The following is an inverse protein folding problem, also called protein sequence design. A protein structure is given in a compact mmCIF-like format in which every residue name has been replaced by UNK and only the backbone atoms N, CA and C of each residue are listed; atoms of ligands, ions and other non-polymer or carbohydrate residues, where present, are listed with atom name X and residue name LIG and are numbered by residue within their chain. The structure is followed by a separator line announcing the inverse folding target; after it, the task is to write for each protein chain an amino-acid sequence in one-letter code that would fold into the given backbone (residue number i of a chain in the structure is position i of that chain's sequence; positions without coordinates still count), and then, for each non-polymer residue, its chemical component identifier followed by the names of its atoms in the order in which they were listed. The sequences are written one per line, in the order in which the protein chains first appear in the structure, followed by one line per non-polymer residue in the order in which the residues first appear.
data_IF_158818620959
#
_entry.id   IF_158818620959
#
_cell.length_a   1.000
_cell.length_b   1.000
_cell.length_c   1.000
_cell.angle_alpha   90.00
_cell.angle_beta   90.00
_cell.angle_gamma   90.00
#
_symmetry.space_group_name_H-M   'P 1'
#
loop_
_entity.id
_entity.type
_entity.pdbx_description
1 polymer ?
#
# COMPACT_ATOMS: atom_id res chain seq x y z
N UNK A 1 11.44 -7.66 -21.38
CA UNK A 1 12.26 -7.56 -20.11
C UNK A 1 13.34 -8.23 -20.36
N UNK A 2 13.03 -9.43 -21.09
CA UNK A 2 14.29 -10.04 -20.97
C UNK A 2 15.60 -9.88 -21.81
N UNK A 3 15.01 -9.33 -22.87
CA UNK A 3 16.04 -8.58 -23.97
C UNK A 3 16.82 -7.81 -23.27
N UNK A 4 16.52 -6.77 -22.43
CA UNK A 4 16.43 -5.42 -22.08
C UNK A 4 17.53 -5.73 -20.65
N UNK A 5 17.43 -7.19 -20.11
CA UNK A 5 17.85 -7.64 -18.89
C UNK A 5 17.78 -6.68 -17.69
N UNK A 6 16.45 -6.34 -17.89
CA UNK A 6 16.14 -4.95 -16.71
C UNK A 6 13.94 -4.66 -16.68
N UNK A 7 13.88 -4.70 -16.11
CA UNK A 7 12.46 -4.54 -14.92
C UNK A 7 12.52 -3.27 -14.48
N UNK A 8 11.21 -2.25 -14.74
CA UNK A 8 11.13 -1.63 -13.48
C UNK A 8 9.63 -1.26 -13.37
N UNK A 9 10.24 -1.16 -11.84
CA UNK A 9 9.02 -1.32 -10.42
C UNK A 9 8.82 -0.50 -9.95
N UNK A 10 7.53 0.48 -10.16
CA UNK A 10 7.11 1.29 -9.53
C UNK A 10 6.72 0.85 -8.01
N UNK A 11 7.24 1.68 -7.14
CA UNK A 11 7.24 1.45 -5.27
C UNK A 11 7.02 2.47 -4.91
N UNK A 12 6.56 2.64 -3.71
CA UNK A 12 6.79 3.87 -2.90
C UNK A 12 7.74 3.93 -2.11
N UNK A 13 8.62 5.16 -1.65
CA UNK A 13 9.59 5.84 -1.18
C UNK A 13 9.28 6.16 0.09
N UNK A 14 8.17 6.13 0.66
CA UNK A 14 7.96 6.97 2.44
C UNK A 14 6.41 6.75 2.42
N UNK A 15 6.28 5.17 2.42
CA UNK A 15 5.02 4.39 2.90
C UNK A 15 5.92 3.38 3.44
N UNK A 16 6.59 3.48 5.18
CA UNK A 16 7.03 2.28 6.18
C UNK A 16 6.41 1.38 6.82
N UNK A 17 6.03 0.66 6.59
CA UNK A 17 7.26 -0.46 6.38
C UNK A 17 6.84 -1.45 5.00
N UNK A 18 6.08 -0.86 4.00
CA UNK A 18 6.06 -1.17 2.83
C UNK A 18 6.68 -0.86 1.63
N UNK A 19 7.41 0.43 1.19
CA UNK A 19 8.34 1.34 0.65
C UNK A 19 9.10 2.21 1.08
N UNK A 20 10.22 2.09 1.72
CA UNK A 20 10.79 3.70 1.84
C UNK A 20 12.37 3.42 1.89
N UNK A 21 12.49 4.62 1.73
CA UNK A 21 14.32 4.45 1.59
C UNK A 21 15.03 5.31 3.44
N UNK A 22 15.89 4.36 3.54
CA UNK A 22 16.48 4.31 4.63
C UNK A 22 17.22 5.28 4.67
N UNK A 23 18.33 5.65 5.98
CA UNK A 23 18.68 6.74 5.91
C UNK A 23 20.36 6.28 5.23
N UNK A 24 20.46 5.26 4.50
CA UNK A 24 21.87 5.13 3.64
C UNK A 24 21.38 4.97 2.09
N UNK A 25 20.11 5.73 1.47
CA UNK A 25 19.31 5.73 0.58
C UNK A 25 19.04 4.36 -0.15
N UNK A 26 18.77 3.42 0.62
CA UNK A 26 18.57 1.86 -0.57
C UNK A 26 17.15 1.86 0.51
N UNK A 27 16.41 1.25 -0.74
CA UNK A 27 14.82 0.84 -0.64
C UNK A 27 14.59 -0.56 0.35
N UNK A 28 13.62 -0.09 1.01
CA UNK A 28 13.14 -1.06 2.30
C UNK A 28 11.78 -1.05 2.38
N UNK A 29 11.29 -2.81 2.45
CA UNK A 29 10.14 -2.95 3.06
C UNK A 29 9.34 -3.95 2.34
N UNK A 30 7.79 -4.44 2.68
CA UNK A 30 7.47 -5.47 2.44
C UNK A 30 7.07 -5.77 0.63
N UNK A 31 7.02 -4.60 0.09
CA UNK A 31 7.14 -4.36 -1.40
C UNK A 31 8.24 -4.68 -1.89
N UNK A 32 9.52 -3.74 -1.61
CA UNK A 32 10.07 -4.04 -1.92
C UNK A 32 11.25 -5.46 -1.88
N UNK A 33 10.67 -6.30 -0.84
CA UNK A 33 11.40 -7.63 -0.97
C UNK A 33 10.78 -8.60 -2.06
N UNK A 34 9.36 -8.08 -2.15
CA UNK A 34 8.94 -8.95 -3.98
C UNK A 34 9.44 -8.39 -4.98
N UNK A 35 9.75 -6.78 -4.78
CA UNK A 35 9.85 -6.28 -6.36
C UNK A 35 11.46 -7.26 -6.52
N UNK A 36 12.43 -7.12 -5.92
CA UNK A 36 13.77 -7.67 -5.94
C UNK A 36 13.66 -8.85 -6.15
N UNK A 37 12.91 -9.78 -5.87
CA UNK A 37 12.67 -12.00 -5.83
C UNK A 37 12.10 -12.17 -7.07
N UNK A 38 11.27 -10.82 -7.67
CA UNK A 38 10.91 -10.97 -8.83
C UNK A 38 12.09 -10.36 -10.27
N UNK A 39 12.30 -9.72 -10.11
CA UNK A 39 13.75 -9.61 -10.81
C UNK A 39 14.86 -10.53 -10.57
N UNK A 40 15.48 -11.04 -9.74
CA UNK A 40 15.94 -12.42 -9.14
C UNK A 40 15.17 -13.88 -10.36
N UNK A 41 14.04 -14.03 -9.84
CA UNK A 41 13.51 -14.84 -10.41
C UNK A 41 13.32 -14.96 -11.89
N UNK A 42 13.30 -13.35 -12.58
CA UNK A 42 13.16 -13.42 -13.46
C UNK A 42 14.41 -13.24 -14.61
N UNK A 43 16.09 -13.49 -13.65
CA UNK A 43 17.04 -13.00 -14.02
C UNK A 43 17.38 -11.79 -14.72
N UNK A 44 17.03 -10.69 -14.24
CA UNK A 44 16.97 -9.78 -14.73
C UNK A 44 17.38 -8.71 -13.45
N UNK A 45 18.04 -7.57 -13.76
CA UNK A 45 17.91 -6.03 -13.32
C UNK A 45 17.04 -5.66 -12.41
N UNK A 46 16.61 -4.99 -11.57
CA UNK A 46 15.30 -4.43 -10.85
C UNK A 46 15.97 -2.83 -10.37
N UNK A 47 15.46 -2.26 -12.00
CA UNK A 47 15.13 -0.58 -11.30
C UNK A 47 13.81 -0.19 -10.93
N UNK A 48 13.98 0.41 -9.19
CA UNK A 48 12.74 0.75 -8.27
C UNK A 48 12.63 2.15 -8.91
N UNK A 49 11.13 2.69 -9.14
CA UNK A 49 10.95 3.79 -9.71
C UNK A 49 10.06 4.49 -8.20
N UNK A 50 10.47 5.57 -8.02
CA UNK A 50 9.42 6.05 -6.74
C UNK A 50 7.98 7.09 -7.27
N UNK A 51 7.42 6.52 -6.47
CA UNK A 51 5.69 6.32 -7.11
C UNK A 51 4.68 7.11 -6.42
N UNK A 52 3.92 8.24 -6.64
CA UNK A 52 2.83 8.41 -5.89
C UNK A 52 1.89 7.66 -6.02
N UNK A 53 0.84 7.38 -4.98
CA UNK A 53 -0.39 6.47 -4.97
C UNK A 53 -1.37 7.53 -6.00
N UNK A 54 -1.79 8.53 -6.83
CA UNK A 54 -1.75 9.26 -8.19
C UNK A 54 -1.50 9.16 -8.69
N UNK A 55 -0.16 8.23 -9.05
CA UNK A 55 0.91 8.33 -10.65
C UNK A 55 0.58 6.74 -11.09
N UNK A 56 0.09 5.74 -10.16
CA UNK A 56 0.26 4.34 -10.45
C UNK A 56 -0.18 3.96 -11.45
N UNK A 57 -1.07 4.22 -11.81
CA UNK A 57 -2.51 3.95 -13.27
C UNK A 57 -1.67 4.29 -14.32
N UNK A 58 -1.34 5.46 -14.01
CA UNK A 58 -0.49 6.23 -15.30
C UNK A 58 0.64 5.86 -15.47
N UNK A 59 1.68 5.43 -14.82
CA UNK A 59 2.94 4.82 -14.74
C UNK A 59 3.05 3.60 -15.50
N UNK A 60 1.70 2.91 -15.33
CA UNK A 60 1.66 1.34 -16.11
C UNK A 60 1.34 2.23 -17.62
N UNK A 61 0.45 2.64 -18.05
CA UNK A 61 -0.02 3.30 -19.10
C UNK A 61 0.70 3.82 -20.06
N UNK A 62 2.08 4.66 -19.92
CA UNK A 62 2.81 5.03 -20.44
C UNK A 62 4.60 4.02 -19.99
N UNK A 63 3.79 3.05 -19.80
CA UNK A 63 5.57 2.40 -19.62
C UNK A 63 6.13 2.63 -19.04
N UNK A 64 5.98 3.79 -17.87
CA UNK A 64 7.23 4.19 -17.27
C UNK A 64 7.75 3.44 -16.31
N UNK A 65 6.99 2.44 -15.84
CA UNK A 65 7.00 1.09 -15.61
C UNK A 65 6.46 0.05 -15.78
N UNK A 66 7.19 -1.22 -15.52
CA UNK A 66 6.62 -2.61 -16.38
C UNK A 66 5.23 -3.19 -15.45
N UNK A 67 5.99 -2.94 -14.03
CA UNK A 67 4.62 -3.77 -12.80
C UNK A 67 4.90 -2.47 -11.68
N UNK A 68 3.66 -2.60 -11.15
CA UNK A 68 3.43 -1.50 -9.61
C UNK A 68 3.39 -2.66 -8.52
N UNK A 69 3.88 -2.47 -8.03
CA UNK A 69 4.21 -2.96 -6.24
C UNK A 69 4.44 -1.86 -5.09
N UNK A 70 3.05 -0.64 -5.54
CA UNK A 70 3.44 0.25 -4.55
C UNK A 70 1.89 0.30 -3.70
N UNK A 71 1.80 -1.07 -3.23
CA UNK A 71 0.94 -1.61 -2.35
C UNK A 71 -0.64 -1.43 -2.48
N UNK A 72 -0.78 -1.68 -3.61
CA UNK A 72 -1.68 -1.27 -4.50
C UNK A 72 -3.19 -2.13 -4.37
N UNK A 73 -4.03 -1.61 -3.47
CA UNK A 73 -5.46 -2.36 -3.86
C UNK A 73 -6.10 -2.68 -4.69
N UNK A 74 -6.60 -3.91 -4.69
CA UNK A 74 -7.39 -4.29 -6.24
C UNK A 74 -8.96 -3.35 -5.32
N UNK A 75 -9.12 -2.72 -6.86
CA UNK A 75 -10.54 -2.30 -6.26
C UNK A 75 -11.29 -2.47 -8.37
N UNK A 76 -12.64 -2.81 -8.53
CA UNK A 76 -13.41 -2.46 -9.68
C UNK A 76 -12.88 -1.38 -11.15
N UNK A 77 -12.94 -0.51 -10.06
CA UNK A 77 -12.26 0.72 -11.15
C UNK A 77 -10.73 0.54 -11.65
N UNK A 78 -10.11 0.49 -10.49
CA UNK A 78 -8.86 0.38 -10.82
C UNK A 78 -8.58 -1.50 -11.85
N UNK A 79 -9.29 -2.43 -12.14
CA UNK A 79 -9.37 -3.49 -12.99
C UNK A 79 -9.53 -3.11 -13.80
N UNK A 80 -10.18 -2.01 -14.64
CA UNK A 80 -10.69 -1.85 -15.46
C UNK A 80 -9.38 -0.64 -16.69
N UNK A 81 -8.75 -0.27 -16.06
CA UNK A 81 -7.65 0.60 -15.94
C UNK A 81 -5.92 -0.69 -16.21
N UNK A 82 -5.78 -1.31 -15.11
CA UNK A 82 -4.72 -2.39 -15.21
C UNK A 82 -5.02 -3.67 -14.96
N UNK A 83 -4.29 -4.43 -15.03
CA UNK A 83 -4.39 -6.05 -15.04
C UNK A 83 -3.70 -6.40 -13.43
N UNK A 84 -4.34 -6.62 -12.62
CA UNK A 84 -4.02 -7.42 -11.56
C UNK A 84 -3.33 -8.51 -11.65
N UNK A 85 -2.41 -8.58 -10.70
CA UNK A 85 -2.02 -10.16 -10.63
C UNK A 85 -2.68 -11.00 -9.33
N UNK A 86 -2.56 -12.26 -8.76
CA UNK A 86 -2.92 -12.79 -7.49
C UNK A 86 -2.48 -11.86 -6.53
N UNK A 87 -3.26 -12.06 -5.41
CA UNK A 87 -2.73 -10.60 -4.39
C UNK A 87 -1.77 -11.11 -3.59
N UNK A 88 -1.23 -10.32 -2.93
CA UNK A 88 -0.11 -10.99 -1.92
C UNK A 88 0.03 -10.36 -0.31
N UNK A 89 -1.57 -9.81 -0.09
CA UNK A 89 -1.95 -9.14 1.38
C UNK A 89 -3.59 -8.56 1.29
N UNK A 90 -3.75 -8.76 2.46
CA UNK A 90 -5.17 -8.62 3.25
C UNK A 90 -4.54 -7.11 3.57
N UNK A 91 -6.32 -6.35 2.97
CA UNK A 91 -5.87 -4.55 3.65
C UNK A 91 -7.68 -4.42 4.06
N UNK A 92 -7.55 -3.45 4.64
CA UNK A 92 -8.86 -2.58 4.85
C UNK A 92 -8.31 -1.07 5.15
N UNK A 93 -9.61 0.07 5.54
CA UNK A 93 -9.17 1.16 5.41
C UNK A 93 -9.69 1.38 7.30
N UNK A 94 -8.54 2.73 7.65
CA UNK A 94 -8.64 2.89 8.92
C UNK A 94 -8.73 4.49 9.15
N UNK A 95 -8.91 5.17 10.14
CA UNK A 95 -8.60 6.45 10.44
C UNK A 95 -7.86 6.16 11.78
N UNK A 96 -6.55 6.99 12.06
CA UNK A 96 -6.35 8.07 12.70
C UNK A 96 -6.61 9.11 13.56
N UNK A 97 -6.55 9.23 14.84
CA UNK A 97 -6.80 10.80 15.41
C UNK A 97 -5.37 11.13 16.69
N UNK A 98 -5.93 12.77 17.14
CA UNK A 98 -4.75 12.86 17.58
C UNK A 98 -5.35 12.13 19.13
N UNK A 99 -4.93 11.97 20.63
CA UNK A 99 -5.10 11.22 21.55
C UNK A 99 -6.47 12.14 22.01
N UNK A 100 -6.24 13.08 22.46
CA UNK A 100 -7.55 13.99 22.98
C UNK A 100 -8.58 14.20 21.83
N UNK A 101 -8.89 13.77 21.03
CA UNK A 101 -9.88 14.16 20.15
C UNK A 101 -10.20 12.85 19.12
N UNK A 102 -10.41 11.71 19.59
CA UNK A 102 -10.56 9.93 18.97
C UNK A 102 -11.63 10.04 18.14
N UNK A 103 -11.48 9.71 17.02
CA UNK A 103 -12.69 9.16 16.17
C UNK A 103 -12.83 7.98 16.33
N UNK A 104 -13.92 7.26 16.94
CA UNK A 104 -14.50 5.98 16.46
C UNK A 104 -15.36 5.59 15.16
N UNK A 105 -16.23 6.44 15.11
CA UNK A 105 -16.99 6.45 13.57
C UNK A 105 -17.38 7.85 13.04
N UNK A 106 -17.69 7.77 11.60
CA UNK A 106 -17.32 8.91 10.98
C UNK A 106 -18.09 9.89 11.14
N UNK A 107 -19.17 9.96 11.61
CA UNK A 107 -20.49 10.19 12.30
C UNK A 107 -20.16 11.94 13.83
N UNK A 108 -18.81 11.44 13.93
CA UNK A 108 -17.95 12.14 15.32
C UNK A 108 -17.31 13.10 14.67
N UNK A 109 -16.87 13.39 13.30
CA UNK A 109 -15.91 13.96 12.45
C UNK A 109 -16.71 15.35 12.50
N UNK A 110 -17.62 15.87 12.07
CA UNK A 110 -18.11 17.04 12.05
C UNK A 110 -17.35 17.82 11.04
N UNK A 111 -17.00 19.27 11.23
CA UNK A 111 -16.27 20.04 10.50
C UNK A 111 -14.63 19.81 10.20
N UNK A 112 -14.28 18.85 10.98
CA UNK A 112 -12.90 18.54 11.50
C UNK A 112 -12.09 18.71 10.03
N UNK A 113 -10.74 18.53 10.00
CA UNK A 113 -10.27 18.55 8.57
C UNK A 113 -9.93 16.46 8.63
N UNK A 114 -9.99 16.11 7.07
CA UNK A 114 -9.77 14.73 7.25
C UNK A 114 -9.00 14.83 6.10
N UNK A 115 -7.39 14.33 6.57
CA UNK A 115 -6.29 14.43 5.71
C UNK A 115 -6.30 13.34 4.72
N UNK A 116 -6.32 12.98 3.66
CA UNK A 116 -6.43 12.17 2.98
C UNK A 116 -5.33 12.18 1.82
N UNK A 117 -4.81 10.89 1.31
CA UNK A 117 -3.45 10.88 0.01
C UNK A 117 -4.65 10.77 -1.52
N UNK A 118 -4.71 11.47 -2.39
CA UNK A 118 -4.71 11.37 -3.78
C UNK A 118 -4.66 10.20 -4.33
N UNK A 119 -5.44 9.74 -4.76
CA UNK A 119 -4.94 8.30 -5.35
C UNK A 119 -5.61 7.12 -4.42
N UNK A 120 -6.12 7.04 -3.43
CA UNK A 120 -6.21 6.27 -2.74
C UNK A 120 -7.19 5.59 -2.27
N UNK A 121 -7.35 4.35 -1.69
CA UNK A 121 -8.88 3.99 -1.72
C UNK A 121 -10.17 4.45 -0.43
N UNK A 122 -8.93 5.26 0.41
CA UNK A 122 -9.76 6.19 1.70
C UNK A 122 -10.34 7.24 0.62
N UNK A 123 -9.52 8.19 0.00
CA UNK A 123 -10.49 9.38 -0.69
C UNK A 123 -11.44 8.77 -1.64
N UNK A 124 -11.45 7.86 -2.52
CA UNK A 124 -12.62 7.68 -3.21
C UNK A 124 -13.44 7.29 -2.28
N UNK A 125 -13.29 6.16 -1.12
CA UNK A 125 -14.54 5.71 0.05
C UNK A 125 -15.03 7.00 0.42
N UNK A 126 -14.53 7.54 1.45
CA UNK A 126 -14.72 9.12 2.12
C UNK A 126 -16.08 10.07 0.96
N UNK A 127 -15.11 10.13 -0.25
CA UNK A 127 -15.88 11.10 -1.80
C UNK A 127 -17.39 10.37 -1.96
N UNK A 128 -17.33 8.95 -1.78
CA UNK A 128 -18.31 8.40 -2.39
C UNK A 128 -19.49 8.62 -1.43
N UNK A 129 -18.95 7.85 -0.12
CA UNK A 129 -19.97 7.19 0.91
C UNK A 129 -20.33 8.81 1.96
N UNK A 130 -19.62 9.74 2.28
CA UNK A 130 -19.86 10.97 3.45
C UNK A 130 -19.03 12.30 2.78
N UNK A 131 -20.07 12.59 1.47
CA UNK A 131 -19.39 14.26 1.24
C UNK A 131 -19.33 15.03 1.59
N UNK A 132 -19.86 14.95 2.89
CA UNK A 132 -19.95 16.19 3.66
C UNK A 132 -18.87 16.27 4.47
N UNK A 133 -17.92 15.12 4.84
CA UNK A 133 -16.19 15.57 5.34
C UNK A 133 -15.92 16.50 4.05
N UNK A 134 -15.29 17.46 5.33
CA UNK A 134 -13.66 18.01 4.94
C UNK A 134 -12.45 17.76 4.30
N UNK A 135 -12.67 17.28 3.00
CA UNK A 135 -11.04 16.52 2.62
C UNK A 135 -10.44 17.36 2.36
N UNK A 136 -8.88 17.36 3.26
CA UNK A 136 -7.68 17.95 2.89
C UNK A 136 -6.85 17.00 2.12
N UNK A 137 -6.07 16.91 0.84
CA UNK A 137 -5.71 15.54 -0.37
C UNK A 137 -4.51 16.49 -0.26
N UNK A 138 -3.19 15.05 0.12
CA UNK A 138 -1.90 15.52 -0.79
C UNK A 138 -1.68 14.25 -1.17
N UNK A 139 -0.05 14.71 -1.94
CA UNK A 139 -0.02 13.88 -2.72
C UNK A 139 1.42 12.41 -2.32
N UNK A 140 2.03 12.91 -0.96
CA UNK A 140 2.73 12.18 -1.15
C UNK A 140 2.49 11.57 0.46
N UNK A 141 2.90 10.29 1.48
CA UNK A 141 2.37 9.73 2.41
C UNK A 141 3.75 11.09 3.53
N UNK A 142 4.89 11.17 3.16
CA UNK A 142 5.55 12.30 3.80
C UNK A 142 4.83 13.44 4.23
N UNK A 143 4.21 14.17 3.02
CA UNK A 143 3.20 15.54 3.43
C UNK A 143 2.48 15.49 4.00
N UNK A 144 1.28 13.93 4.24
CA UNK A 144 0.04 13.98 5.14
C UNK A 144 0.69 13.65 6.41
N UNK A 145 1.58 12.65 6.31
CA UNK A 145 2.05 12.99 8.00
C UNK A 145 2.31 14.22 8.44
N UNK A 146 3.48 15.08 7.87
CA UNK A 146 3.53 16.10 8.39
C UNK A 146 2.23 16.97 8.86
N UNK A 147 1.04 17.10 7.65
CA UNK A 147 -0.04 17.42 8.00
C UNK A 147 -0.56 17.48 9.21
N UNK A 148 -0.97 16.10 9.37
CA UNK A 148 -1.77 15.87 10.36
C UNK A 148 -0.95 15.84 11.43
N UNK A 149 0.48 15.61 11.46
CA UNK A 149 0.70 15.73 13.24
C UNK A 149 1.02 17.69 13.64
N UNK A 150 0.66 18.46 12.52
CA UNK A 150 0.43 19.56 13.24
C UNK A 150 -0.52 20.28 13.08
N UNK A 151 -1.62 19.22 12.79
CA UNK A 151 -3.14 19.78 12.92
C UNK A 151 -3.57 18.73 14.17
N UNK A 152 -3.67 19.05 15.33
CA UNK A 152 -4.23 18.31 16.32
C UNK A 152 -6.13 18.22 16.43
N UNK A 153 -6.59 18.60 15.80
CA UNK A 153 -7.78 18.73 14.80
C UNK A 153 -8.18 17.77 13.90
N UNK A 154 -7.28 17.28 12.85
CA UNK A 154 -7.38 16.79 11.99
C UNK A 154 -7.36 14.91 12.40
N UNK A 155 -8.23 14.25 11.89
CA UNK A 155 -7.74 13.06 11.57
C UNK A 155 -7.36 12.37 10.04
N UNK A 156 -6.30 11.41 10.20
CA UNK A 156 -5.70 10.85 8.86
C UNK A 156 -6.27 9.29 8.47
N UNK A 157 -7.33 9.44 7.26
CA UNK A 157 -7.85 8.52 6.53
C UNK A 157 -6.83 7.99 5.61
N UNK A 158 -6.58 6.45 5.65
CA UNK A 158 -5.57 5.62 4.48
C UNK A 158 -5.94 3.95 5.19
N UNK A 159 -5.19 3.50 4.56
CA UNK A 159 -5.24 1.91 4.53
C UNK A 159 -4.50 1.78 6.04
N UNK A 160 -5.81 0.58 6.83
CA UNK A 160 -5.35 0.75 8.19
C UNK A 160 -4.17 -0.16 8.61
N UNK A 161 -3.33 -0.55 7.88
CA UNK A 161 -2.02 -0.76 7.94
C UNK A 161 -0.95 0.07 8.19
N UNK A 162 -1.38 1.59 6.95
CA UNK A 162 -0.62 2.52 7.28
C UNK A 162 -0.61 3.40 8.55
N UNK A 163 -1.98 3.22 8.83
CA UNK A 163 -2.74 4.30 10.46
C UNK A 163 -2.15 3.91 11.63
N UNK A 164 -2.30 2.25 11.18
CA UNK A 164 -1.31 1.65 12.73
C UNK A 164 -0.18 1.31 12.75
N UNK A 165 0.98 1.15 11.47
CA UNK A 165 2.04 1.67 11.50
C UNK A 165 2.65 3.23 12.05
N UNK A 166 1.81 3.93 11.33
CA UNK A 166 2.08 5.53 12.15
C UNK A 166 1.51 5.84 13.44
N UNK A 167 0.60 4.85 13.87
CA UNK A 167 0.44 5.23 15.23
C UNK A 167 1.59 4.18 16.37
N UNK A 168 1.89 3.26 15.79
CA UNK A 168 2.97 2.33 16.48
C UNK A 168 4.51 2.84 16.34
N UNK A 169 5.17 3.60 15.09
CA UNK A 169 6.01 4.16 15.06
C UNK A 169 5.95 5.98 15.82
N UNK A 170 4.80 6.55 15.52
CA UNK A 170 4.76 8.08 16.27
C UNK A 170 4.48 8.23 18.13
N UNK A 171 3.94 7.05 18.34
CA UNK A 171 3.90 7.06 19.69
C UNK A 171 2.39 7.48 20.22
N UNK A 172 2.01 6.82 21.70
CA UNK A 172 1.00 7.46 22.30
C UNK A 172 -0.01 8.56 22.32
N UNK A 173 0.62 9.65 21.16
CA UNK A 173 -0.05 10.55 21.17
C UNK A 173 -1.09 10.26 20.33
N UNK A 174 -1.33 9.45 19.29
CA UNK A 174 -2.35 8.94 18.35
C UNK A 174 -2.53 7.67 18.59
N UNK A 175 -4.16 7.37 18.39
CA UNK A 175 -4.78 6.85 18.29
C UNK A 175 -5.60 6.02 17.35
N UNK A 176 -5.60 4.73 16.93
CA UNK A 176 -6.52 3.95 15.75
C UNK A 176 -7.73 3.84 16.16
N UNK A 177 -8.80 5.04 15.94
CA UNK A 177 -9.73 5.08 16.54
C UNK A 177 -10.78 4.17 15.67
N UNK A 178 -10.35 4.12 14.46
CA UNK A 178 -11.31 3.58 13.34
C UNK A 178 -10.13 2.44 12.90
N UNK A 179 -10.62 1.06 12.83
CA UNK A 179 -9.76 0.12 12.53
C UNK A 179 -9.82 -0.23 11.11
N UNK A 180 -11.13 -1.00 11.02
CA UNK A 180 -11.84 -0.97 9.77
C UNK A 180 -12.92 -0.14 9.53
N UNK A 181 -12.65 0.48 8.48
CA UNK A 181 -13.62 1.16 8.04
C UNK A 181 -14.24 0.71 6.55
N UNK A 182 -15.20 0.15 6.35
CA UNK A 182 -16.09 -0.59 4.81
C UNK A 182 -15.23 -2.25 4.75
N UNK A 183 -14.81 -2.95 3.92
CA UNK A 183 -15.45 -4.39 3.54
C UNK A 183 -13.09 -4.35 3.74
N UNK A 184 -12.86 -5.73 3.59
CA UNK A 184 -11.37 -6.17 3.87
C UNK A 184 -11.08 -6.43 2.27
N UNK A 185 -10.12 -5.90 1.58
CA UNK A 185 -9.63 -5.70 0.54
C UNK A 185 -8.40 -6.70 0.42
N UNK A 186 -7.80 -6.67 -1.12
CA UNK A 186 -6.58 -7.13 -1.29
C UNK A 186 -5.79 -6.66 -1.77
N UNK A 187 -4.39 -6.42 -1.34
CA UNK A 187 -3.17 -6.33 -2.35
C UNK A 187 -2.75 -6.70 -2.88
N UNK A 188 -2.53 -6.37 -4.90
CA UNK A 188 -2.01 -7.20 -5.18
C UNK A 188 -0.68 -6.39 -6.62
N UNK A 189 -0.04 -6.88 -7.28
CA UNK A 189 0.92 -6.60 -7.88
C UNK A 189 -0.24 -6.08 -9.48
N UNK A 190 0.66 -5.22 -10.09
CA UNK A 190 -0.55 -4.60 -11.42
C UNK A 190 0.49 -4.63 -12.16
N UNK A 191 0.18 -4.80 -13.66
CA UNK A 191 0.63 -4.40 -15.08
C UNK A 191 -0.12 -3.60 -16.04
N UNK A 192 0.25 -3.29 -17.05
CA UNK A 192 -0.34 -2.70 -18.26
C UNK A 192 -1.48 -3.49 -18.91
N UNK A 193 -2.76 -3.29 -18.76
CA UNK A 193 -3.62 -4.12 -19.14
C UNK A 193 -3.63 -4.42 -20.43
N UNK A 194 -4.14 -5.37 -20.81
CA UNK A 194 -3.34 -6.24 -21.87
C UNK A 194 -2.23 -7.19 -22.16
N UNK A 195 -1.14 -6.77 -21.06
CA UNK A 195 0.46 -7.36 -20.90
C UNK A 195 0.11 -8.82 -20.08
N UNK A 196 -0.34 -10.02 -21.12
CA UNK A 196 -0.85 -11.17 -20.64
C UNK A 196 0.36 -11.88 -20.63
N UNK A 197 1.45 -11.93 -21.66
CA UNK A 197 2.76 -12.73 -21.06
C UNK A 197 3.34 -12.09 -19.52
N UNK A 198 3.24 -11.32 -19.31
CA UNK A 198 4.02 -10.84 -18.06
C UNK A 198 2.90 -10.76 -16.75
N UNK A 199 1.62 -10.19 -16.91
CA UNK A 199 0.80 -11.34 -15.98
C UNK A 199 0.81 -12.59 -15.20
N UNK A 200 1.30 -13.14 -16.43
CA UNK A 200 1.46 -14.80 -16.61
C UNK A 200 2.44 -15.43 -15.85
N UNK A 201 3.56 -14.71 -16.17
CA UNK A 201 4.95 -15.30 -15.54
C UNK A 201 4.96 -14.56 -14.24
N UNK A 202 4.29 -13.66 -14.09
CA UNK A 202 4.06 -13.12 -12.31
C UNK A 202 3.13 -13.87 -11.50
N UNK A 203 1.39 -14.37 -11.91
CA UNK A 203 1.21 -15.42 -11.31
C UNK A 203 1.90 -16.79 -10.98
N UNK A 204 2.48 -16.99 -11.88
CA UNK A 204 3.20 -18.07 -12.11
C UNK A 204 4.39 -18.28 -10.62
N UNK A 205 5.67 -17.32 -10.59
CA UNK A 205 5.64 -16.91 -9.94
C UNK A 205 5.30 -16.68 -8.27
N UNK A 206 4.35 -16.05 -8.07
CA UNK A 206 3.72 -15.87 -6.87
C UNK A 206 3.35 -17.01 -6.71
N UNK A 207 2.72 -17.88 -7.13
CA UNK A 207 2.29 -18.92 -7.05
C UNK A 207 3.50 -19.95 -6.10
N UNK A 208 4.65 -20.22 -6.74
CA UNK A 208 5.49 -20.63 -6.34
C UNK A 208 6.26 -20.27 -5.07
N UNK A 209 5.99 -18.72 -4.69
CA UNK A 209 6.81 -18.20 -3.85
C UNK A 209 5.72 -18.53 -2.60
N UNK A 210 4.39 -18.61 -2.93
CA UNK A 210 3.49 -18.76 -1.92
C UNK A 210 3.80 -20.13 -1.22
N UNK A 211 4.23 -21.32 -2.43
CA UNK A 211 4.61 -22.48 -2.15
C UNK A 211 5.58 -22.94 -0.97
N UNK A 212 6.48 -21.59 -1.04
CA UNK A 212 7.85 -21.68 -0.47
C UNK A 212 7.75 -20.78 1.09
N UNK A 213 6.16 -20.39 1.53
CA UNK A 213 5.85 -19.39 2.69
C UNK A 213 6.54 -18.15 2.47
N UNK A 214 7.07 -17.51 1.12
CA UNK A 214 7.73 -15.91 0.70
C UNK A 214 7.18 -15.07 1.36
N UNK A 215 5.83 -15.08 1.96
CA UNK A 215 4.77 -13.84 2.16
C UNK A 215 4.91 -13.90 3.79
N UNK A 216 4.89 -14.56 4.14
CA UNK A 216 5.19 -14.93 6.06
C UNK A 216 6.47 -14.74 6.47
N UNK A 217 7.93 -14.85 5.21
CA UNK A 217 8.82 -14.63 5.87
C UNK A 217 8.99 -13.31 5.16
N UNK A 218 8.47 -12.56 4.47
CA UNK A 218 8.67 -11.14 4.15
C UNK A 218 8.08 -10.35 5.42
N UNK A 219 6.71 -10.88 5.82
CA UNK A 219 6.60 -10.37 6.95
C UNK A 219 7.25 -10.11 8.01
N UNK A 220 7.87 -11.37 8.46
CA UNK A 220 8.70 -11.08 9.68
C UNK A 220 9.68 -10.95 9.63
N UNK A 221 10.04 -10.75 8.13
CA UNK A 221 11.66 -9.65 7.86
C UNK A 221 11.30 -7.99 8.37
N UNK A 222 10.06 -7.65 7.76
CA UNK A 222 9.77 -6.43 7.31
C UNK A 222 8.60 -5.79 8.08
N UNK A 223 7.47 -6.55 8.61
CA UNK A 223 6.41 -6.14 9.06
C UNK A 223 6.18 -6.78 10.84
N UNK A 224 7.22 -7.47 10.88
CA UNK A 224 6.77 -7.94 12.39
C UNK A 224 7.15 -6.90 13.31
N UNK A 225 7.85 -6.42 13.42
CA UNK A 225 8.46 -5.29 14.37
C UNK A 225 7.36 -4.39 14.76
N UNK A 226 6.67 -3.96 13.23
CA UNK A 226 5.36 -2.87 13.57
C UNK A 226 4.54 -3.38 14.01
N UNK A 227 4.02 -4.20 13.66
CA UNK A 227 2.61 -4.96 13.79
C UNK A 227 2.49 -6.10 14.52
N UNK A 228 3.57 -7.12 14.94
CA UNK A 228 3.41 -8.18 15.80
C UNK A 228 3.39 -9.34 15.38
N UNK A 229 3.38 -10.68 16.01
CA UNK A 229 2.91 -11.62 15.45
C UNK A 229 1.41 -12.23 15.02
N UNK A 230 0.45 -11.36 16.42
CA UNK A 230 -0.71 -11.22 16.00
C UNK A 230 -1.34 -10.66 14.36
N UNK A 231 -1.18 -9.61 13.80
CA UNK A 231 -1.39 -9.13 12.38
C UNK A 231 -0.83 -10.37 11.45
N UNK A 232 0.11 -11.40 11.76
CA UNK A 232 0.56 -12.09 10.59
C UNK A 232 -0.24 -12.60 9.46
N UNK A 233 -1.45 -13.95 9.91
CA UNK A 233 -2.11 -14.23 9.44
C UNK A 233 -3.30 -13.57 9.29
N UNK A 234 -3.16 -12.61 9.78
CA UNK A 234 -4.55 -11.33 9.10
C UNK A 234 -4.18 -10.57 7.61
N UNK A 235 -3.17 -10.31 8.08
CA UNK A 235 -2.34 -9.43 6.50
C UNK A 235 -1.91 -10.16 5.71
N UNK A 236 -1.05 -11.26 6.06
CA UNK A 236 -0.67 -12.15 4.87
C UNK A 236 -1.46 -13.24 3.98
N UNK A 237 -1.37 -13.08 2.51
CA UNK A 237 -1.74 -14.31 1.22
C UNK A 237 -0.60 -14.88 1.11
N UNK A 238 -0.40 -16.14 1.05
CA UNK A 238 0.11 -16.58 0.09
C UNK A 238 -0.33 -17.43 -1.52
N UNK A 239 -0.17 -16.86 -2.66
CA UNK A 239 -0.57 -17.11 -3.80
C UNK A 239 -0.72 -18.45 -4.00
N UNK A 240 -2.23 -18.66 -4.22
CA UNK A 240 -1.94 -20.17 -4.76
C UNK A 240 -2.39 -21.64 -4.08
N UNK A 241 -1.54 -20.77 -2.79
CA UNK A 241 -2.29 -21.85 -1.31
C UNK A 241 -3.53 -21.55 -0.91
N UNK A 242 -4.17 -22.16 -0.60
CA UNK A 242 -5.69 -22.23 -0.01
C UNK A 242 -5.97 -22.97 1.31
#
# INVERSE_FOLDING_TARGET
IKDSGKITIGVFSDKSPFGYVDENGNYQGYDIELANRLGQDLGVDVELVSTEAANRVEYLQTGKVDVILANFTVTPERAEAVDFADPYMNVALGVVSHKDKVVTDLDQIGDRTVIVISGTTAETYLTEHNKDLKLEKYDTYAAAKTAFENNPDAVWANDNTEVIAFANQAGPEYVVGIEQLGNTDTIAPAVSKGNESLLNWINEDLKNLGAENFFHADYEKTLLDTYGAAYEDTLVVEPGQN
#
